data_IF_155594114836
#
_entry.id   IF_155594114836
#
_cell.length_a   1.000
_cell.length_b   1.000
_cell.length_c   1.000
_cell.angle_alpha   90.00
_cell.angle_beta   90.00
_cell.angle_gamma   90.00
#
_symmetry.space_group_name_H-M   'P 1'
#
loop_
_entity.id
_entity.type
_entity.pdbx_description
1 polymer ?
#
# COMPACT_ATOMS: atom_id res chain seq x y z
N UNK A 1 -0.16 13.42 9.35
CA UNK A 1 0.78 11.97 9.44
C UNK A 1 0.26 11.69 8.01
N UNK A 2 1.46 11.39 7.64
CA UNK A 2 1.40 11.04 6.04
C UNK A 2 1.86 9.66 5.80
N UNK A 3 0.93 9.05 4.51
CA UNK A 3 0.47 7.82 4.21
C UNK A 3 1.20 7.50 2.88
N UNK A 4 1.94 6.16 2.33
CA UNK A 4 2.25 6.38 1.25
C UNK A 4 1.37 4.45 1.01
N UNK A 5 0.42 4.95 0.22
CA UNK A 5 -0.75 4.16 0.12
C UNK A 5 -0.27 3.22 -1.66
N UNK A 6 0.22 1.64 -1.15
CA UNK A 6 0.46 0.78 -1.76
C UNK A 6 -0.30 0.04 -2.37
N UNK A 7 -0.34 -0.45 -3.29
CA UNK A 7 -1.08 -1.41 -3.93
C UNK A 7 -1.28 -1.67 -5.43
N UNK A 8 -1.62 -3.00 -6.27
CA UNK A 8 -1.14 -3.42 -7.35
C UNK A 8 -2.22 -2.44 -8.56
N UNK A 9 -1.31 -2.28 -9.39
CA UNK A 9 -1.55 -1.26 -10.98
C UNK A 9 -3.16 -1.54 -11.72
N UNK A 10 -3.65 -3.05 -11.85
CA UNK A 10 -4.79 -2.82 -12.40
C UNK A 10 -6.04 -2.27 -12.30
N UNK A 11 -6.86 -2.48 -13.20
CA UNK A 11 -8.06 -1.21 -13.87
C UNK A 11 -9.04 -1.44 -12.60
N UNK A 12 -9.05 -2.69 -12.32
CA UNK A 12 -10.21 -2.74 -10.99
C UNK A 12 -9.43 -2.27 -9.68
N UNK A 13 -8.09 -2.45 -9.40
CA UNK A 13 -7.63 -2.22 -8.14
C UNK A 13 -7.53 -0.53 -8.18
N UNK A 14 -7.13 0.33 -9.13
CA UNK A 14 -7.62 1.68 -9.72
C UNK A 14 -8.23 2.37 -8.49
N UNK A 15 -9.99 1.79 -8.98
CA UNK A 15 -10.93 2.27 -8.11
C UNK A 15 -10.85 2.07 -6.87
N UNK A 16 -10.50 1.13 -5.96
CA UNK A 16 -10.36 0.91 -4.60
C UNK A 16 -9.09 1.24 -4.52
N UNK A 17 -8.03 1.51 -4.77
CA UNK A 17 -6.94 2.47 -4.30
C UNK A 17 -7.04 3.83 -3.89
N UNK A 18 -8.24 4.69 -4.95
CA UNK A 18 -8.62 5.90 -5.05
C UNK A 18 -10.14 5.98 -3.49
N UNK A 19 -11.18 5.35 -3.78
CA UNK A 19 -11.40 5.39 -2.61
C UNK A 19 -10.93 4.82 -1.46
N UNK A 20 -10.01 4.70 -1.20
CA UNK A 20 -9.05 4.14 -0.04
C UNK A 20 -8.28 5.43 0.78
N UNK A 21 -7.59 6.11 -0.91
CA UNK A 21 -7.17 7.23 -0.32
C UNK A 21 -7.80 8.50 0.09
N UNK A 22 -9.27 8.56 -0.51
CA UNK A 22 -10.45 9.27 -0.08
C UNK A 22 -10.78 8.88 0.98
N UNK A 23 -11.07 8.05 1.94
CA UNK A 23 -11.44 7.71 3.29
C UNK A 23 -10.19 8.29 4.31
N UNK A 24 -9.19 7.50 4.25
CA UNK A 24 -7.99 8.00 4.67
C UNK A 24 -7.77 9.51 4.79
N UNK A 25 -7.63 10.51 3.23
CA UNK A 25 -8.16 11.71 3.70
C UNK A 25 -9.04 12.15 4.66
N UNK A 26 -10.44 11.35 4.61
CA UNK A 26 -11.64 12.18 5.42
C UNK A 26 -11.91 12.14 6.93
N UNK A 27 -10.27 10.93 6.74
CA UNK A 27 -9.69 11.12 8.34
C UNK A 27 -8.73 11.59 9.00
N UNK A 28 -8.23 12.88 7.93
CA UNK A 28 -7.01 13.83 7.94
C UNK A 28 -6.06 13.31 7.95
N UNK A 29 -5.48 12.53 6.92
CA UNK A 29 -4.34 11.75 6.41
C UNK A 29 -3.73 12.65 5.45
N UNK A 30 -2.76 13.18 5.34
CA UNK A 30 -1.94 13.13 3.78
C UNK A 30 -1.75 11.75 2.95
N UNK A 31 -2.33 11.66 2.28
CA UNK A 31 -1.99 10.62 1.44
C UNK A 31 -1.44 10.40 0.27
N UNK A 32 -0.24 10.07 0.08
CA UNK A 32 0.75 9.56 -1.46
C UNK A 32 -0.38 8.43 -2.27
N UNK A 33 -0.89 8.74 -3.31
CA UNK A 33 -1.13 7.47 -3.94
C UNK A 33 -0.79 7.55 -5.27
N UNK A 34 0.43 6.51 -5.61
CA UNK A 34 0.91 6.63 -7.02
C UNK A 34 0.15 6.09 -8.37
N UNK A 35 -1.09 5.87 -8.44
CA UNK A 35 -2.17 6.34 -8.95
C UNK A 35 -2.76 7.80 -9.12
N UNK A 36 -2.55 8.75 -8.49
CA UNK A 36 -2.49 10.29 -8.85
C UNK A 36 -1.11 10.74 -9.27
N UNK A 37 -0.06 9.95 -9.57
CA UNK A 37 1.06 10.58 -9.92
C UNK A 37 0.66 10.85 -11.34
N UNK A 38 1.35 12.57 -11.39
CA UNK A 38 1.34 13.35 -13.22
C UNK A 38 3.09 13.50 -13.02
N UNK A 39 3.36 12.61 -14.12
CA UNK A 39 4.93 13.59 -14.32
C UNK A 39 4.66 14.22 -15.66
N UNK A 40 5.10 15.70 -15.37
CA UNK A 40 4.87 16.64 -16.22
C UNK A 40 5.73 16.28 -17.89
N UNK A 41 4.97 16.30 -18.89
CA UNK A 41 5.52 16.64 -19.81
C UNK A 41 6.25 14.78 -19.89
N UNK A 42 5.21 14.06 -19.98
CA UNK A 42 4.98 12.74 -19.91
C UNK A 42 5.28 11.77 -21.56
N UNK A 43 4.40 12.88 -22.55
CA UNK A 43 4.37 12.59 -23.83
C UNK A 43 5.37 13.05 -24.34
N UNK A 44 6.70 13.82 -23.88
CA UNK A 44 8.34 13.99 -24.34
C UNK A 44 9.22 13.50 -24.04
N UNK A 45 9.28 12.38 -22.98
CA UNK A 45 9.91 11.30 -22.72
C UNK A 45 10.17 10.23 -23.03
N UNK A 46 11.15 9.55 -23.08
CA UNK A 46 11.01 8.36 -23.11
C UNK A 46 10.21 7.10 -22.45
N UNK A 47 10.44 6.23 -22.66
CA UNK A 47 9.36 5.42 -21.39
C UNK A 47 9.88 5.03 -20.74
N UNK A 48 11.44 4.82 -20.65
CA UNK A 48 12.59 4.40 -20.08
C UNK A 48 12.97 5.55 -18.52
N UNK A 49 13.27 6.99 -19.50
CA UNK A 49 12.98 8.40 -18.26
C UNK A 49 11.76 8.44 -17.66
N UNK A 50 10.40 8.09 -18.19
CA UNK A 50 9.18 8.02 -17.43
C UNK A 50 9.29 7.22 -16.16
N UNK A 51 9.87 5.74 -16.37
CA UNK A 51 9.14 4.63 -15.57
C UNK A 51 10.86 4.99 -14.57
N UNK A 52 11.59 5.91 -14.36
CA UNK A 52 12.82 6.32 -13.83
C UNK A 52 11.93 7.58 -13.00
N UNK A 53 11.50 8.51 -13.45
CA UNK A 53 11.03 9.51 -13.12
C UNK A 53 9.85 8.59 -11.86
N UNK A 54 9.13 7.96 -12.11
CA UNK A 54 8.18 7.38 -11.47
C UNK A 54 8.80 6.43 -10.48
N UNK A 55 9.72 5.79 -10.74
CA UNK A 55 10.23 5.07 -9.75
C UNK A 55 10.74 5.74 -8.09
N UNK A 56 11.69 7.45 -8.89
CA UNK A 56 12.31 8.06 -8.00
C UNK A 56 11.11 8.76 -7.16
N UNK A 57 9.94 9.22 -7.57
CA UNK A 57 8.97 9.51 -6.70
C UNK A 57 8.36 8.78 -5.98
N UNK A 58 8.35 7.63 -6.30
CA UNK A 58 7.64 6.46 -5.17
C UNK A 58 8.60 6.66 -4.27
N UNK A 59 9.67 6.17 -4.36
CA UNK A 59 10.83 5.97 -3.30
C UNK A 59 11.00 7.29 -2.18
N UNK A 60 11.33 8.40 -3.00
CA UNK A 60 11.02 9.68 -2.03
C UNK A 60 9.88 9.76 -1.10
N UNK A 61 8.58 9.62 -1.95
CA UNK A 61 7.12 9.70 -1.42
C UNK A 61 7.29 8.42 -0.06
N UNK A 62 7.65 7.21 -0.16
CA UNK A 62 8.12 6.45 1.34
C UNK A 62 8.98 6.71 1.73
N UNK A 63 10.47 7.33 1.51
CA UNK A 63 11.17 7.93 2.11
C UNK A 63 10.51 8.99 3.32
N UNK A 64 9.53 9.46 2.45
CA UNK A 64 8.87 11.07 3.63
C UNK A 64 7.61 10.59 4.12
N UNK A 65 6.71 9.19 4.61
CA UNK A 65 5.84 8.99 4.95
C UNK A 65 6.29 8.52 6.26
N UNK A 66 4.77 9.09 7.34
CA UNK A 66 4.93 7.92 8.59
C UNK A 66 4.61 6.91 8.54
N UNK A 67 3.71 6.48 7.39
CA UNK A 67 3.11 5.39 7.40
C UNK A 67 3.19 4.60 5.99
N UNK A 68 3.62 3.37 5.67
CA UNK A 68 3.43 2.84 4.60
C UNK A 68 2.01 1.80 4.89
N UNK A 69 1.24 1.83 3.80
CA UNK A 69 -0.17 1.39 3.84
C UNK A 69 -0.09 0.67 2.43
N UNK A 70 -0.25 -0.85 2.57
CA UNK A 70 -0.47 -1.63 1.40
C UNK A 70 -1.86 -2.93 1.47
N UNK A 71 -2.39 -2.58 0.59
CA UNK A 71 -3.65 -3.16 0.15
C UNK A 71 -3.36 -4.35 -0.79
N UNK A 72 -3.21 -5.39 0.04
CA UNK A 72 -2.80 -6.57 -0.36
C UNK A 72 -3.90 -7.69 -1.00
N UNK A 73 -3.53 -8.03 -2.11
CA UNK A 73 -3.86 -9.39 -3.14
C UNK A 73 -3.60 -10.75 -3.18
N UNK A 74 -3.17 -11.02 -1.88
CA UNK A 74 -2.03 -12.01 -1.81
C UNK A 74 -0.50 -12.25 -2.30
N UNK A 75 -0.59 -13.61 -2.65
CA UNK A 75 0.15 -13.85 -3.90
C UNK A 75 0.35 -13.48 -5.05
N UNK A 76 -0.49 -13.08 -5.34
CA UNK A 76 -0.76 -12.28 -7.00
C UNK A 76 -0.55 -10.35 -7.06
N UNK A 77 -0.48 -10.42 -5.84
CA UNK A 77 0.01 -8.86 -5.47
C UNK A 77 1.39 -8.63 -6.56
N UNK A 78 1.33 -7.64 -7.41
CA UNK A 78 2.43 -7.63 -7.42
C UNK A 78 4.27 -7.38 -7.11
N UNK A 79 5.04 -7.76 -8.37
CA UNK A 79 6.35 -7.52 -7.39
C UNK A 79 6.67 -6.00 -6.87
N UNK A 80 6.86 -5.54 -7.92
CA UNK A 80 6.71 -3.62 -7.03
C UNK A 80 6.03 -3.07 -5.75
N UNK A 81 4.82 -3.86 -5.42
CA UNK A 81 4.23 -3.62 -4.24
C UNK A 81 5.10 -4.31 -3.25
N UNK A 82 4.97 -5.74 -3.58
CA UNK A 82 6.06 -6.35 -2.56
C UNK A 82 7.60 -5.94 -2.27
N UNK A 83 7.86 -5.22 -3.44
CA UNK A 83 9.72 -4.39 -3.02
C UNK A 83 9.52 -3.29 -2.33
N UNK A 84 8.41 -2.21 -2.87
CA UNK A 84 8.13 -1.02 -1.85
C UNK A 84 8.02 -1.46 -0.03
N UNK A 85 6.72 -2.54 -0.01
CA UNK A 85 7.00 -2.49 1.24
C UNK A 85 8.03 -3.52 2.26
N UNK A 86 9.38 -4.25 0.99
CA UNK A 86 9.97 -4.38 2.12
C UNK A 86 11.26 -3.46 1.99
N UNK A 87 11.66 -2.52 1.31
CA UNK A 87 12.08 -1.00 1.38
C UNK A 87 11.42 -0.10 2.28
N UNK A 88 10.43 -0.35 2.74
CA UNK A 88 9.79 0.67 3.74
C UNK A 88 9.54 0.20 4.92
N UNK A 89 9.72 -1.56 4.98
CA UNK A 89 10.25 -2.24 6.49
C UNK A 89 11.96 -1.75 6.48
N UNK A 90 12.80 -1.83 5.84
CA UNK A 90 14.46 -1.93 5.94
C UNK A 90 14.20 -0.72 6.41
N UNK A 91 13.40 0.23 5.88
CA UNK A 91 14.10 2.38 6.88
C UNK A 91 12.70 2.49 7.93
N UNK A 92 12.27 1.27 8.48
CA UNK A 92 11.82 1.33 9.80
C UNK A 92 10.68 1.87 9.79
N UNK A 93 9.89 1.99 8.56
CA UNK A 93 8.60 3.02 8.51
C UNK A 93 7.44 2.15 8.99
N UNK A 94 6.75 2.37 9.79
CA UNK A 94 5.71 1.77 9.98
C UNK A 94 4.83 0.86 8.68
N UNK A 95 4.76 -0.42 9.15
CA UNK A 95 3.96 -0.84 7.80
C UNK A 95 2.84 -1.56 7.98
N UNK A 96 2.00 -1.39 7.67
CA UNK A 96 0.25 -2.05 7.46
C UNK A 96 -0.10 -2.95 6.20
N UNK A 97 -0.18 -4.08 6.43
CA UNK A 97 -0.42 -5.05 5.15
C UNK A 97 -2.15 -5.36 5.28
N UNK A 98 -3.42 -5.09 4.59
CA UNK A 98 -4.48 -4.96 4.39
C UNK A 98 -4.66 -6.29 3.03
N UNK A 99 -4.82 -7.82 3.31
CA UNK A 99 -5.19 -8.63 2.48
C UNK A 99 -6.42 -8.81 2.66
N UNK A 100 -6.96 -8.33 1.06
CA UNK A 100 -8.22 -8.72 0.91
C UNK A 100 -9.00 -9.59 0.09
N UNK A 101 -8.28 -10.83 0.49
CA UNK A 101 -8.55 -11.72 -0.61
C UNK A 101 -8.03 -12.81 0.72
N UNK A 102 -8.21 -14.27 0.44
CA UNK A 102 -8.53 -15.91 0.63
C UNK A 102 -7.12 -16.31 -0.06
N UNK A 103 -6.27 -15.68 -1.04
CA UNK A 103 -5.22 -16.15 -1.03
C UNK A 103 -3.76 -16.37 -0.19
N UNK A 104 -3.15 -17.40 -0.90
CA UNK A 104 -2.16 -17.34 0.28
C UNK A 104 -1.11 -15.93 0.53
N UNK A 105 -0.62 -16.09 1.05
CA UNK A 105 0.52 -14.59 1.36
C UNK A 105 1.70 -15.56 1.23
N UNK A 106 2.47 -14.74 0.69
CA UNK A 106 4.52 -14.77 1.09
C UNK A 106 4.62 -14.92 2.62
N UNK A 107 5.65 -15.54 3.02
CA UNK A 107 5.63 -15.53 4.31
C UNK A 107 6.82 -14.20 4.71
N UNK A 108 7.09 -13.93 3.38
CA UNK A 108 8.33 -12.26 3.36
C UNK A 108 7.51 -11.19 3.57
N UNK A 109 5.84 -11.07 2.97
CA UNK A 109 5.09 -10.28 3.36
C UNK A 109 4.34 -10.44 4.28
N UNK A 110 3.78 -11.63 5.01
CA UNK A 110 3.69 -11.72 6.37
C UNK A 110 4.22 -11.32 7.54
N UNK A 111 5.54 -11.90 7.77
CA UNK A 111 6.56 -11.36 8.82
C UNK A 111 7.27 -9.97 8.16
N UNK A 112 7.72 -9.83 6.87
CA UNK A 112 8.35 -8.67 6.91
C UNK A 112 7.53 -7.18 6.64
N UNK A 113 6.02 -7.08 7.78
CA UNK A 113 5.38 -6.03 7.84
C UNK A 113 4.89 -6.32 9.45
N UNK A 114 4.98 -4.80 9.98
CA UNK A 114 4.64 -4.76 11.29
C UNK A 114 3.22 -4.78 11.64
N UNK A 115 2.41 -4.69 10.90
CA UNK A 115 0.71 -4.89 11.22
C UNK A 115 0.18 -5.72 9.80
N UNK A 116 -0.42 -6.80 9.93
CA UNK A 116 -1.17 -7.21 9.26
C UNK A 116 -2.89 -7.70 9.50
N UNK A 117 -3.52 -7.42 8.34
CA UNK A 117 -4.60 -7.44 8.64
C UNK A 117 -5.75 -8.69 7.87
N UNK A 118 -6.36 -9.62 8.35
CA UNK A 118 -6.97 -10.17 7.02
C UNK A 118 -8.01 -9.37 7.15
N UNK A 119 -8.92 -8.94 5.94
CA UNK A 119 -9.75 -8.60 5.70
C UNK A 119 -10.47 -9.06 4.30
N UNK A 120 -11.68 -8.61 3.75
CA UNK A 120 -12.29 -8.83 2.53
C UNK A 120 -12.76 -7.18 1.72
N UNK A 121 -12.70 -7.46 0.44
CA UNK A 121 -13.31 -6.03 -0.21
C UNK A 121 -14.41 -5.27 0.65
N UNK A 122 -15.57 -6.11 1.12
CA UNK A 122 -16.84 -5.78 1.85
C UNK A 122 -16.72 -4.98 3.21
N UNK A 123 -15.82 -5.73 3.47
CA UNK A 123 -14.68 -5.30 5.37
C UNK A 123 -13.86 -3.55 5.27
N UNK A 124 -13.13 -4.04 4.16
CA UNK A 124 -12.28 -2.91 4.23
C UNK A 124 -11.99 -1.26 4.69
N UNK A 125 -13.22 -0.69 4.39
CA UNK A 125 -13.44 0.54 4.99
C UNK A 125 -13.65 0.32 5.98
N UNK A 126 -14.29 -0.44 7.04
CA UNK A 126 -14.87 -0.92 8.34
C UNK A 126 -13.69 -1.03 9.05
N UNK A 127 -12.51 -1.99 8.59
CA UNK A 127 -11.36 -2.07 8.94
C UNK A 127 -9.93 -1.05 9.21
N UNK A 128 -9.98 -0.41 8.04
CA UNK A 128 -9.53 1.20 7.70
C UNK A 128 -9.61 1.81 8.72
N UNK A 129 -10.96 1.78 9.30
CA UNK A 129 -11.37 2.93 9.99
C UNK A 129 -10.94 2.45 11.36
N UNK A 130 -11.24 1.12 11.80
CA UNK A 130 -10.69 0.67 13.09
C UNK A 130 -9.31 1.07 13.42
N UNK A 131 -8.66 1.02 12.70
CA UNK A 131 -7.21 0.98 12.81
C UNK A 131 -6.53 2.57 12.81
N UNK A 132 -7.09 3.30 11.86
CA UNK A 132 -6.83 4.74 11.89
C UNK A 132 -7.87 6.03 12.16
N UNK A 133 -8.98 5.62 12.35
CA UNK A 133 -9.78 6.38 12.73
C UNK A 133 -9.73 8.02 13.94
N UNK A 134 -8.86 6.90 14.95
CA UNK A 134 -8.63 7.92 16.48
C UNK A 134 -7.28 8.46 16.41
N UNK A 135 -6.37 6.55 16.13
CA UNK A 135 -5.00 6.79 16.12
C UNK A 135 -4.53 5.55 15.30
N UNK A 136 -3.07 5.88 14.57
CA UNK A 136 -2.85 4.54 14.81
C UNK A 136 -2.47 3.26 15.52
N UNK A 137 -3.39 1.78 15.32
CA UNK A 137 -2.97 1.32 16.10
C UNK A 137 -2.79 0.01 15.80
N UNK A 138 -1.75 -0.33 16.38
CA UNK A 138 -1.09 -1.45 16.32
C UNK A 138 -2.00 -2.87 16.28
N UNK A 139 -2.31 -3.82 14.46
CA UNK A 139 -3.65 -4.79 14.70
C UNK A 139 -2.86 -5.97 13.86
N UNK A 140 -2.62 -6.54 14.36
CA UNK A 140 -2.41 -7.89 13.90
C UNK A 140 -3.18 -9.12 13.58
N UNK A 141 -3.79 -9.76 12.52
CA UNK A 141 -4.50 -11.29 12.65
C UNK A 141 -3.23 -12.05 12.27
N UNK A 142 -3.83 -13.05 12.13
CA UNK A 142 -3.32 -14.56 12.09
C UNK A 142 -3.85 -14.49 10.60
N UNK A 143 -2.57 -15.02 9.52
CA UNK A 143 -2.80 -15.49 8.50
C UNK A 143 -3.39 -16.48 7.93
N UNK A 144 -4.22 -16.60 6.84
CA UNK A 144 -5.54 -18.30 7.41
C UNK A 144 -4.30 -19.27 6.66
N UNK A 145 -3.38 -18.74 5.63
CA UNK A 145 -2.57 -19.51 4.72
C UNK A 145 -1.18 -18.93 4.16
N UNK A 146 -0.02 -19.59 4.80
CA UNK A 146 1.08 -18.89 4.58
C UNK A 146 2.07 -19.23 3.48
N UNK A 147 2.55 -18.77 2.62
CA UNK A 147 3.11 -19.57 1.39
C UNK A 147 4.94 -19.34 1.64
N UNK A 148 5.05 -20.90 2.22
CA UNK A 148 6.55 -21.25 2.23
C UNK A 148 7.62 -21.14 0.99
#
# INVERSE_FOLDING_TARGET
>A
MKIYLCGSCGSTERTRMVKVAELLRSLGYDVYCPFELQIPNAWDISQEDWAKEVFKADVQAILHSDIFLFISVGRVSTAGSNWELGYAYAREIPTYVFQITDAQTSLMTYWGCDNFVNTSEENLEKDLRVVFEKECRPYHTKCKTILT
#
